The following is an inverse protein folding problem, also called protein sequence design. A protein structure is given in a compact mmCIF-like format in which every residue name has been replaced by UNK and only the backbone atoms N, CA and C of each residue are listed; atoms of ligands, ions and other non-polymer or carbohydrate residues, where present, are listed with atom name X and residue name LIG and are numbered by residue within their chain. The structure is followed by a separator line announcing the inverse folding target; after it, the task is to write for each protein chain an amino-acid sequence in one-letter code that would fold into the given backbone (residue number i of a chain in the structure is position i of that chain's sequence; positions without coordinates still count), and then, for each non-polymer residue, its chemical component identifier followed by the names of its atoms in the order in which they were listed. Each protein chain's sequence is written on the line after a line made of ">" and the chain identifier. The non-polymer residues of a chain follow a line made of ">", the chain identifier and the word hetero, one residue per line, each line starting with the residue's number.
data_IF_766490945774
#
_entry.id   IF_766490945774
#
_cell.length_a   1.000
_cell.length_b   1.000
_cell.length_c   1.000
_cell.angle_alpha   90.00
_cell.angle_beta   90.00
_cell.angle_gamma   90.00
#
_symmetry.space_group_name_H-M   'P 1'
#
loop_
_entity.id
_entity.type
_entity.pdbx_description
1 polymer ?
#
# COMPACT_ATOMS: atom_id res chain seq x y z
N UNK A 1 20.72 -8.62 -5.25
CA UNK A 1 19.31 -8.49 -4.57
C UNK A 1 19.59 -7.47 -3.72
N UNK A 2 20.59 -6.40 -4.07
CA UNK A 2 21.31 -5.18 -3.17
C UNK A 2 20.79 -3.39 -3.76
N UNK A 3 21.27 -3.54 -5.35
CA UNK A 3 20.63 -2.60 -6.16
C UNK A 3 19.15 -1.88 -6.66
N UNK A 4 17.69 -2.74 -5.92
CA UNK A 4 16.75 -2.14 -6.70
C UNK A 4 15.62 -1.22 -5.27
N UNK A 5 16.64 -1.50 -4.04
CA UNK A 5 16.29 -0.36 -3.19
C UNK A 5 17.10 0.58 -2.81
N UNK A 6 18.59 0.99 -3.01
CA UNK A 6 18.96 1.90 -3.48
C UNK A 6 18.45 3.58 -4.36
N UNK A 7 17.87 3.29 -5.02
CA UNK A 7 17.69 4.60 -6.03
C UNK A 7 16.24 5.27 -5.18
N UNK A 8 16.31 6.38 -5.06
CA UNK A 8 15.05 7.34 -4.63
C UNK A 8 14.20 7.16 -5.24
N UNK A 9 12.91 6.28 -5.10
CA UNK A 9 11.49 6.09 -5.53
C UNK A 9 11.27 7.56 -6.36
N UNK A 10 11.27 7.53 -7.45
CA UNK A 10 10.20 8.65 -8.34
C UNK A 10 9.04 8.39 -8.57
N UNK A 11 8.06 8.50 -8.31
CA UNK A 11 6.92 8.23 -8.58
C UNK A 11 6.36 8.66 -10.54
N UNK A 12 5.71 8.09 -10.84
CA UNK A 12 5.80 8.68 -12.49
C UNK A 12 4.27 9.70 -12.25
N UNK A 13 3.89 9.39 -11.34
CA UNK A 13 2.01 9.90 -11.03
C UNK A 13 2.14 10.08 -9.72
N UNK A 14 1.52 11.20 -9.31
CA UNK A 14 0.95 11.40 -7.54
C UNK A 14 -0.58 11.11 -7.51
N UNK A 15 -1.48 10.93 -7.41
CA UNK A 15 -2.93 10.66 -7.34
C UNK A 15 -3.53 10.76 -6.12
N UNK A 16 -3.65 11.88 -5.29
CA UNK A 16 -3.78 12.03 -4.39
C UNK A 16 -5.71 12.07 -4.27
N UNK A 17 -6.28 11.50 -3.22
CA UNK A 17 -7.49 10.72 -2.55
C UNK A 17 -8.35 11.28 -3.64
N UNK A 18 -8.21 9.89 -4.64
CA UNK A 18 -9.40 9.50 -5.77
C UNK A 18 -10.46 9.48 -5.54
N UNK A 19 -11.71 9.44 -6.17
CA UNK A 19 -13.05 9.09 -5.86
C UNK A 19 -13.11 7.43 -6.32
N UNK A 20 -14.12 7.29 -5.90
CA UNK A 20 -14.24 5.82 -6.20
C UNK A 20 -14.84 5.27 -7.20
N UNK A 21 -15.47 6.11 -7.91
CA UNK A 21 -15.95 6.37 -9.78
C UNK A 21 -14.39 6.26 -10.48
N UNK A 22 -13.35 6.78 -10.25
CA UNK A 22 -12.34 6.79 -10.87
C UNK A 22 -11.61 5.29 -10.06
N UNK A 23 -11.98 5.24 -9.17
CA UNK A 23 -10.57 3.88 -8.72
C UNK A 23 -11.63 2.50 -9.70
N UNK A 24 -12.49 2.44 -9.84
CA UNK A 24 -13.55 1.41 -10.26
C UNK A 24 -12.91 1.71 -11.52
N UNK A 25 -13.11 2.79 -12.36
CA UNK A 25 -12.72 3.18 -13.87
C UNK A 25 -11.10 2.64 -14.30
N UNK A 26 -9.96 2.89 -13.48
CA UNK A 26 -8.93 2.33 -13.50
C UNK A 26 -8.80 0.65 -13.00
N UNK A 27 -9.46 -0.02 -12.21
CA UNK A 27 -9.99 -1.24 -12.03
C UNK A 27 -10.48 -1.83 -13.08
N UNK A 28 -11.24 -1.89 -13.44
CA UNK A 28 -11.65 -1.98 -14.99
C UNK A 28 -11.00 -1.91 -16.56
N UNK A 29 -9.66 -0.71 -16.43
CA UNK A 29 -8.80 -0.66 -17.72
C UNK A 29 -7.86 -1.78 -17.36
N UNK A 30 -7.34 -2.39 -16.16
CA UNK A 30 -6.53 -3.75 -15.89
C UNK A 30 -7.15 -4.67 -15.50
N UNK A 31 -8.45 -4.79 -16.00
CA UNK A 31 -8.89 -6.14 -16.65
C UNK A 31 -9.63 -6.41 -15.19
N UNK A 32 -9.72 -6.26 -14.43
CA UNK A 32 -11.01 -5.41 -13.33
C UNK A 32 -12.22 -6.31 -13.70
N UNK A 33 -13.67 -6.81 -12.84
CA UNK A 33 -14.55 -7.23 -14.03
C UNK A 33 -15.50 -7.00 -12.95
N UNK A 34 -16.86 -6.24 -13.66
CA UNK A 34 -18.14 -5.89 -12.15
C UNK A 34 -19.09 -7.20 -12.97
N UNK A 35 -19.41 -7.96 -11.23
CA UNK A 35 -20.18 -9.12 -11.21
C UNK A 35 -21.82 -8.39 -12.11
N UNK A 36 -22.60 -9.43 -11.87
CA UNK A 36 -23.95 -9.41 -12.02
C UNK A 36 -24.56 -8.13 -11.00
N UNK A 37 -23.91 -8.26 -9.47
CA UNK A 37 -24.77 -7.93 -8.80
C UNK A 37 -23.93 -6.56 -8.24
N UNK A 38 -23.41 -6.17 -9.33
CA UNK A 38 -22.39 -4.37 -9.30
C UNK A 38 -21.01 -4.35 -8.46
N UNK A 39 -20.54 -5.31 -7.91
CA UNK A 39 -19.57 -5.54 -7.06
C UNK A 39 -18.34 -5.66 -8.14
N UNK A 40 -17.17 -4.95 -7.71
CA UNK A 40 -15.68 -5.02 -8.95
C UNK A 40 -15.13 -6.44 -8.31
N UNK A 41 -14.57 -7.00 -9.44
CA UNK A 41 -14.11 -8.73 -8.57
C UNK A 41 -12.77 -8.31 -10.04
N UNK A 42 -11.47 -8.56 -9.12
CA UNK A 42 -10.09 -8.63 -9.61
C UNK A 42 -9.23 -10.00 -9.32
N UNK A 43 -8.45 -10.00 -10.25
CA UNK A 43 -7.66 -10.92 -10.10
C UNK A 43 -6.26 -10.70 -9.70
N UNK A 44 -5.42 -11.17 -8.60
CA UNK A 44 -4.23 -10.67 -8.01
C UNK A 44 -3.22 -12.12 -8.43
N UNK A 45 -1.91 -11.61 -8.68
CA UNK A 45 -0.89 -12.96 -8.59
C UNK A 45 -0.43 -13.50 -7.55
N UNK A 46 -1.26 -12.77 -6.61
CA UNK A 46 -0.69 -13.48 -4.87
C UNK A 46 -2.50 -13.56 -4.35
N UNK A 47 -2.71 -14.72 -3.85
CA UNK A 47 -4.23 -14.70 -3.43
C UNK A 47 -3.54 -14.80 -1.64
N UNK A 48 -2.76 -14.59 -0.86
CA UNK A 48 -2.50 -14.42 0.55
C UNK A 48 -1.44 -13.57 1.13
N UNK A 49 -1.38 -13.41 1.94
CA UNK A 49 -0.16 -12.65 2.34
C UNK A 49 1.45 -13.09 2.67
N UNK A 50 2.13 -12.47 2.26
CA UNK A 50 3.35 -13.64 2.01
C UNK A 50 4.28 -12.29 2.98
N UNK A 51 4.35 -13.34 4.84
CA UNK A 51 5.03 -12.63 5.88
C UNK A 51 6.76 -12.69 5.73
N UNK A 52 7.32 -13.24 4.86
CA UNK A 52 9.04 -13.09 4.37
C UNK A 52 8.89 -11.73 3.40
N UNK A 53 7.97 -11.33 2.93
CA UNK A 53 8.09 -9.88 2.08
C UNK A 53 7.62 -8.63 3.44
N UNK A 54 7.31 -8.79 4.79
CA UNK A 54 7.23 -7.82 5.28
C UNK A 54 8.36 -7.69 6.45
N UNK A 55 8.96 -6.39 6.75
CA UNK A 55 10.24 -6.22 7.61
C UNK A 55 9.78 -5.05 8.23
N UNK A 56 10.35 -5.30 9.36
CA UNK A 56 10.15 -3.70 10.34
C UNK A 56 11.67 -3.17 10.68
N UNK A 57 11.89 -1.85 10.28
CA UNK A 57 13.10 -0.89 9.73
C UNK A 57 13.03 -0.27 11.59
N UNK A 58 13.76 -0.82 11.64
CA UNK A 58 13.93 0.14 13.35
C UNK A 58 15.22 1.53 13.06
N UNK A 59 14.58 1.95 13.01
CA UNK A 59 15.29 3.48 12.95
C UNK A 59 15.49 4.61 14.26
N UNK A 60 15.78 5.47 14.38
CA UNK A 60 15.87 6.84 15.00
C UNK A 60 14.75 7.22 14.64
N UNK A 61 13.85 7.97 15.64
CA UNK A 61 12.87 8.93 15.10
C UNK A 61 13.61 10.28 14.56
N UNK A 62 12.82 10.57 13.57
CA UNK A 62 12.99 12.03 12.75
C UNK A 62 12.74 13.29 13.78
N UNK A 63 13.11 14.35 14.38
CA UNK A 63 12.62 15.48 15.46
C UNK A 63 10.99 15.74 15.35
N UNK A 64 10.62 15.28 13.77
CA UNK A 64 9.09 15.93 13.76
C UNK A 64 8.27 15.36 13.88
N UNK A 65 8.75 13.62 14.10
CA UNK A 65 7.68 12.68 14.47
C UNK A 65 7.40 12.19 16.30
N UNK A 66 8.24 13.18 16.70
CA UNK A 66 8.27 13.06 18.71
C UNK A 66 7.46 13.39 18.97
N UNK A 67 6.32 14.06 18.56
CA UNK A 67 4.88 14.79 18.92
C UNK A 67 3.51 13.78 19.10
N UNK A 68 3.63 12.34 17.95
CA UNK A 68 2.29 11.85 17.60
C UNK A 68 2.53 10.00 18.20
N UNK A 69 3.49 9.97 19.26
CA UNK A 69 3.53 8.52 19.56
C UNK A 69 2.81 8.76 21.25
N UNK A 70 1.57 7.98 21.24
CA UNK A 70 1.21 7.68 22.22
C UNK A 70 1.55 6.27 22.11
N UNK A 71 2.09 5.90 23.41
CA UNK A 71 2.90 4.88 24.14
C UNK A 71 1.99 3.74 24.20
N UNK A 72 1.85 2.92 23.41
CA UNK A 72 1.48 1.42 23.27
C UNK A 72 1.77 0.73 24.71
N UNK A 73 1.21 0.64 25.54
CA UNK A 73 1.28 -0.26 26.60
C UNK A 73 2.11 -1.59 25.97
N UNK A 74 2.99 -2.29 26.90
CA UNK A 74 3.45 -3.35 26.48
C UNK A 74 2.87 -4.40 27.56
N UNK A 75 1.78 -5.55 26.26
CA UNK A 75 1.10 -6.19 26.87
C UNK A 75 2.47 -7.31 26.85
N UNK A 76 2.33 -8.49 27.86
CA UNK A 76 3.76 -9.42 27.78
C UNK A 76 2.38 -10.24 27.86
#
# INVERSE_FOLDING_TARGET
>A
MQDIFAEEFKPKRIIDNPSEEKLREWALEQGGIITEFGNLSVVTAVRNRIAKFTEVVMGELDQECQGGFHRLPRFL
#
